data_IF_037458144336
#
_entry.id   IF_037458144336
#
_cell.length_a   1.000
_cell.length_b   1.000
_cell.length_c   1.000
_cell.angle_alpha   90.00
_cell.angle_beta   90.00
_cell.angle_gamma   90.00
#
_symmetry.space_group_name_H-M   'P 1'
#
loop_
_entity.id
_entity.type
_entity.pdbx_description
1 polymer ?
#
# COMPACT_ATOMS: atom_id res chain seq x y z
N UNK A 1 9.37 -14.50 10.53
CA UNK A 1 10.42 -14.97 9.21
C UNK A 1 10.30 -14.11 8.38
N UNK A 2 9.89 -12.69 8.92
CA UNK A 2 9.98 -11.74 7.75
C UNK A 2 8.53 -11.82 6.78
N UNK A 3 7.60 -12.32 6.91
CA UNK A 3 6.91 -12.48 5.68
C UNK A 3 5.64 -12.10 6.02
N UNK A 4 5.42 -10.90 6.53
CA UNK A 4 4.62 -9.92 6.73
C UNK A 4 4.57 -8.46 6.59
N UNK A 5 3.88 -7.94 5.76
CA UNK A 5 3.75 -6.46 5.61
C UNK A 5 2.30 -5.96 5.78
N UNK A 6 2.35 -4.89 6.34
CA UNK A 6 1.11 -4.33 6.58
C UNK A 6 0.65 -3.17 5.66
N UNK A 7 -0.59 -3.45 4.76
CA UNK A 7 -1.31 -2.33 4.11
C UNK A 7 -1.48 -1.74 4.54
N UNK A 8 -1.99 -0.38 4.69
CA UNK A 8 -2.76 0.90 5.48
C UNK A 8 -3.43 2.14 4.58
N UNK A 9 -4.35 2.16 4.83
CA UNK A 9 -5.09 3.35 3.76
C UNK A 9 -5.86 3.98 4.88
N UNK A 10 -6.26 5.15 4.43
CA UNK A 10 -6.63 6.70 5.08
C UNK A 10 -8.15 6.43 5.36
N UNK A 11 -9.08 5.65 4.41
CA UNK A 11 -10.67 5.56 3.87
C UNK A 11 -10.83 6.55 2.95
N UNK A 12 -11.87 6.80 2.38
CA UNK A 12 -12.24 7.37 1.18
C UNK A 12 -13.75 7.64 1.15
N UNK A 13 -14.43 7.14 2.11
CA UNK A 13 -15.45 6.78 2.36
C UNK A 13 -16.40 7.73 3.62
N UNK A 14 -17.21 8.63 3.44
CA UNK A 14 -17.07 9.51 5.13
C UNK A 14 -18.52 9.54 5.73
N UNK A 15 -19.01 8.27 4.83
CA UNK A 15 -19.88 7.55 5.23
C UNK A 15 -19.53 6.70 6.66
N UNK A 16 -18.66 5.69 6.56
CA UNK A 16 -18.23 4.69 7.21
C UNK A 16 -17.47 5.48 8.17
N UNK A 17 -16.78 6.95 8.17
CA UNK A 17 -16.03 8.09 9.29
C UNK A 17 -17.26 8.29 10.38
N UNK A 18 -18.24 9.02 9.81
CA UNK A 18 -19.86 9.47 10.40
C UNK A 18 -20.37 8.08 11.38
N UNK A 19 -20.57 6.68 10.79
CA UNK A 19 -21.01 5.76 11.50
C UNK A 19 -19.99 5.22 12.40
N UNK A 20 -19.29 5.25 12.81
CA UNK A 20 -17.87 5.04 13.85
C UNK A 20 -17.49 6.06 14.71
N UNK A 21 -18.42 7.49 14.44
CA UNK A 21 -18.03 8.82 15.17
C UNK A 21 -16.81 9.12 15.29
N UNK A 22 -15.99 8.71 13.80
CA UNK A 22 -14.96 9.95 13.80
C UNK A 22 -14.67 10.63 12.61
N UNK A 23 -13.62 11.75 12.99
CA UNK A 23 -13.70 12.83 11.88
C UNK A 23 -12.63 12.44 10.68
N UNK A 24 -13.76 12.72 9.66
CA UNK A 24 -13.02 11.94 8.25
C UNK A 24 -12.18 13.59 7.69
N UNK A 25 -12.06 14.47 8.14
CA UNK A 25 -11.51 15.61 7.78
C UNK A 25 -10.04 15.14 8.08
N UNK A 26 -9.83 14.56 9.52
CA UNK A 26 -8.71 14.57 10.52
C UNK A 26 -7.87 13.25 9.63
N UNK A 27 -8.16 12.07 9.14
CA UNK A 27 -7.93 10.89 9.02
C UNK A 27 -6.42 11.05 8.37
N UNK A 28 -5.96 11.51 7.32
CA UNK A 28 -4.45 12.08 7.01
C UNK A 28 -3.63 12.01 8.21
N UNK A 29 -4.00 12.95 8.94
CA UNK A 29 -2.43 13.78 9.91
C UNK A 29 -2.96 12.55 11.02
N UNK A 30 -4.41 11.97 11.24
CA UNK A 30 -4.18 11.32 12.45
C UNK A 30 -3.51 9.17 11.89
N UNK A 31 -3.50 9.07 10.97
CA UNK A 31 -2.71 7.62 10.11
C UNK A 31 -1.46 7.86 10.26
N UNK A 32 -0.76 9.21 9.98
CA UNK A 32 0.50 9.62 10.10
C UNK A 32 1.25 9.29 11.57
N UNK A 33 0.48 9.75 12.43
CA UNK A 33 0.58 9.21 14.25
C UNK A 33 0.24 7.82 13.91
N UNK A 34 -0.76 7.14 13.85
CA UNK A 34 -0.82 5.89 14.00
C UNK A 34 0.59 5.14 13.30
N UNK A 35 0.76 5.28 12.33
CA UNK A 35 2.03 4.52 11.73
C UNK A 35 3.45 4.79 12.66
N UNK A 36 3.59 6.09 12.87
CA UNK A 36 4.59 6.70 14.19
C UNK A 36 4.37 5.73 15.50
N UNK A 37 3.54 5.45 15.90
CA UNK A 37 3.24 4.67 16.99
C UNK A 37 3.22 2.95 16.96
N UNK A 38 2.74 2.38 15.74
CA UNK A 38 3.08 1.17 15.06
C UNK A 38 4.32 1.17 15.49
N UNK A 39 5.21 1.83 14.47
CA UNK A 39 6.50 1.51 14.87
C UNK A 39 7.79 0.92 15.43
N UNK A 40 7.06 2.21 16.64
CA UNK A 40 7.13 2.26 18.02
C UNK A 40 7.46 1.32 18.78
N UNK A 41 5.61 0.68 19.18
CA UNK A 41 5.67 -0.88 19.64
C UNK A 41 5.86 -1.78 18.85
N UNK A 42 6.09 -1.88 17.86
CA UNK A 42 6.95 -2.80 17.19
C UNK A 42 8.63 -3.00 17.44
N UNK A 43 9.33 -1.89 17.60
CA UNK A 43 11.01 -1.81 18.23
C UNK A 43 11.30 -1.75 19.41
N UNK A 44 10.20 -1.05 20.09
CA UNK A 44 10.65 -0.92 21.61
C UNK A 44 9.31 -1.59 22.80
N UNK A 45 9.88 -1.96 24.16
CA UNK A 45 8.87 -2.08 25.19
C UNK A 45 9.34 -2.13 26.12
N UNK A 46 8.97 -1.15 27.41
CA UNK A 46 7.64 -0.41 27.02
C UNK A 46 8.25 0.79 26.13
N UNK A 47 6.98 1.77 25.87
CA UNK A 47 7.47 2.39 24.99
C UNK A 47 6.05 4.12 25.28
N UNK A 48 6.90 4.97 25.78
CA UNK A 48 5.87 6.60 26.15
C UNK A 48 5.58 7.10 25.15
N UNK A 49 4.68 7.59 24.56
CA UNK A 49 4.18 8.40 23.32
C UNK A 49 3.10 9.29 23.78
N UNK A 50 3.30 10.59 23.57
CA UNK A 50 2.29 11.89 23.95
C UNK A 50 2.20 12.32 22.48
N UNK A 51 0.69 12.18 21.97
CA UNK A 51 0.32 12.67 20.25
C UNK A 51 -0.58 13.57 20.38
N UNK A 52 -1.65 13.93 19.55
CA UNK A 52 -2.54 14.29 19.29
C UNK A 52 -3.88 13.50 19.57
N UNK A 53 -3.23 12.49 19.41
CA UNK A 53 -4.74 11.34 19.31
C UNK A 53 -4.22 9.94 20.00
N UNK A 54 -2.82 9.49 20.12
CA UNK A 54 -2.92 8.59 21.09
C UNK A 54 -2.05 9.65 22.08
N UNK A 55 -2.10 8.58 23.52
CA UNK A 55 -1.61 9.19 24.89
C UNK A 55 -1.09 7.81 25.11
N UNK A 56 0.15 7.49 25.36
CA UNK A 56 0.49 6.01 25.54
C UNK A 56 1.72 6.30 26.78
N UNK A 57 1.66 5.65 28.21
CA UNK A 57 2.21 5.68 29.43
C UNK A 57 2.64 4.17 29.72
N UNK A 58 4.43 4.04 29.31
CA UNK A 58 4.69 2.73 29.71
C UNK A 58 4.05 1.63 29.13
N UNK A 59 3.38 1.04 28.27
CA UNK A 59 2.69 0.30 27.32
C UNK A 59 3.91 -0.06 26.46
N UNK A 60 3.23 -1.38 26.00
CA UNK A 60 3.69 -1.91 25.01
C UNK A 60 3.31 -3.49 24.31
N UNK A 61 3.68 -4.15 23.62
CA UNK A 61 3.45 -5.45 23.31
C UNK A 61 4.37 -6.34 23.07
N UNK A 62 3.65 -7.54 23.87
CA UNK A 62 4.80 -8.92 24.29
C UNK A 62 4.34 -10.31 24.07
N UNK A 63 4.52 -10.81 22.51
CA UNK A 63 6.13 -10.52 22.62
C UNK A 63 6.02 -9.41 21.46
N UNK A 64 7.51 -9.23 21.38
CA UNK A 64 7.86 -7.83 20.12
C UNK A 64 7.58 -9.00 19.02
N UNK A 65 7.38 -8.48 17.94
CA UNK A 65 7.69 -9.00 16.20
C UNK A 65 9.10 -9.59 16.41
N UNK A 66 8.96 -10.86 15.63
CA UNK A 66 10.08 -11.36 15.03
C UNK A 66 10.85 -10.19 14.01
N UNK A 67 9.56 -9.46 12.94
CA UNK A 67 9.79 -8.87 12.32
C UNK A 67 9.82 -7.24 12.81
N UNK A 68 11.10 -6.68 12.59
CA UNK A 68 11.25 -5.20 12.90
C UNK A 68 11.99 -4.07 12.52
N UNK A 69 10.92 -3.29 12.16
CA UNK A 69 9.71 -3.31 12.21
C UNK A 69 9.16 -3.51 10.68
N UNK A 70 7.54 -3.99 10.72
CA UNK A 70 6.73 -4.83 10.09
C UNK A 70 6.79 -3.41 8.85
N UNK A 71 6.92 -3.72 7.16
CA UNK A 71 6.86 -2.99 6.59
C UNK A 71 5.72 -2.63 6.30
N UNK A 72 4.93 -1.32 6.04
CA UNK A 72 4.39 -0.44 6.19
C UNK A 72 4.07 -0.25 4.39
N UNK A 73 2.66 -0.78 3.76
CA UNK A 73 2.29 -0.36 2.53
C UNK A 73 1.51 0.20 2.21
N UNK A 74 1.10 1.29 1.44
CA UNK A 74 0.30 2.12 1.26
C UNK A 74 -0.18 1.97 -0.27
N UNK A 75 -1.61 2.75 -0.37
CA UNK A 75 -1.89 3.04 -1.79
C UNK A 75 -2.15 4.93 -1.86
N UNK A 76 -2.68 5.37 -2.50
CA UNK A 76 -2.53 6.49 -2.65
C UNK A 76 -4.20 6.74 -3.64
N UNK A 77 -5.46 7.29 -4.41
CA UNK A 77 -6.36 7.63 -4.93
C UNK A 77 -7.17 7.09 -4.49
N UNK A 78 -8.62 6.59 -4.97
CA UNK A 78 -10.20 6.15 -4.51
C UNK A 78 -10.46 5.76 -5.52
N UNK A 79 -11.71 4.68 -5.57
CA UNK A 79 -12.34 4.52 -6.64
C UNK A 79 -12.55 5.53 -7.77
N UNK A 80 -12.34 5.59 -9.63
CA UNK A 80 -12.42 6.56 -10.19
C UNK A 80 -11.46 7.40 -10.23
N UNK A 81 -10.85 7.83 -9.01
CA UNK A 81 -9.57 8.87 -9.15
C UNK A 81 -8.33 8.16 -8.42
N UNK A 82 -7.46 7.76 -9.48
CA UNK A 82 -6.62 6.52 -9.28
C UNK A 82 -5.36 7.14 -8.98
N UNK A 83 -5.40 8.51 -9.18
CA UNK A 83 -4.30 9.39 -8.91
C UNK A 83 -4.20 9.87 -7.56
N UNK A 84 -5.35 9.64 -7.01
CA UNK A 84 -5.05 10.52 -5.74
C UNK A 84 -4.95 12.01 -5.48
N UNK A 85 -5.02 12.68 -4.45
CA UNK A 85 -4.66 14.15 -4.10
C UNK A 85 -2.61 14.00 -3.79
N UNK A 86 -2.14 15.31 -4.09
CA UNK A 86 -0.45 15.29 -3.49
C UNK A 86 -0.38 14.97 -2.71
N UNK A 87 -1.02 15.54 -1.33
CA UNK A 87 -0.99 15.09 0.08
C UNK A 87 -1.05 13.83 0.50
N UNK A 88 -2.04 12.55 -0.66
CA UNK A 88 -1.80 11.34 -0.05
C UNK A 88 -0.83 10.43 -0.93
N UNK A 89 0.32 11.17 -2.12
CA UNK A 89 1.23 11.06 -2.44
C UNK A 89 2.69 11.36 -1.84
N UNK A 90 2.60 12.35 -1.02
CA UNK A 90 3.66 13.21 -0.34
C UNK A 90 3.74 11.78 1.20
N UNK A 91 2.33 11.47 1.48
CA UNK A 91 2.41 10.79 2.59
C UNK A 91 2.95 9.34 2.71
N UNK A 92 2.73 8.45 0.74
CA UNK A 92 3.34 7.59 0.61
C UNK A 92 4.87 7.30 0.73
N UNK A 93 5.50 8.76 -0.09
CA UNK A 93 6.61 9.14 -0.22
C UNK A 93 7.52 9.44 1.18
N UNK A 94 6.74 9.73 2.56
CA UNK A 94 7.69 10.14 3.22
C UNK A 94 7.62 8.75 4.84
N UNK A 95 6.71 8.20 4.37
CA UNK A 95 6.08 7.08 5.75
C UNK A 95 6.27 5.66 4.79
N UNK A 96 5.60 5.49 3.76
CA UNK A 96 5.64 3.82 3.36
C UNK A 96 7.05 3.57 3.25
N UNK A 97 6.53 1.78 3.29
CA UNK A 97 8.13 1.19 3.17
C UNK A 97 7.57 0.45 1.62
N UNK A 98 6.51 0.58 1.31
CA UNK A 98 5.90 0.26 -0.60
C UNK A 98 4.97 0.97 -1.17
N UNK A 99 4.81 0.97 -1.97
CA UNK A 99 3.41 1.57 -2.98
C UNK A 99 2.63 1.05 -3.70
N UNK A 100 1.22 0.90 -3.28
CA UNK A 100 0.06 0.17 -4.59
C UNK A 100 -0.36 1.01 -5.61
N UNK A 101 -0.02 1.94 -6.41
CA UNK A 101 -0.70 2.49 -7.84
C UNK A 101 -1.83 1.78 -7.61
N UNK A 102 -2.52 3.05 -8.15
CA UNK A 102 -3.85 2.24 -8.40
C UNK A 102 -4.49 2.32 -9.61
N UNK A 103 -3.83 2.46 -10.34
CA UNK A 103 -3.66 2.40 -11.82
C UNK A 103 -2.91 1.26 -12.75
N UNK A 104 -3.33 0.87 -13.91
CA UNK A 104 -2.24 -0.36 -14.81
C UNK A 104 -1.17 0.26 -14.88
N UNK A 105 0.14 -0.64 -15.41
CA UNK A 105 1.17 -0.22 -16.05
C UNK A 105 1.26 0.93 -17.49
N UNK A 106 2.29 1.74 -16.98
CA UNK A 106 2.23 3.05 -18.37
C UNK A 106 2.30 4.23 -17.53
N UNK A 107 2.41 5.09 -18.51
CA UNK A 107 2.63 6.71 -18.16
C UNK A 107 1.97 7.15 -16.89
N UNK A 108 1.22 6.95 -16.50
CA UNK A 108 0.53 7.37 -15.32
C UNK A 108 1.11 6.39 -13.98
N UNK A 109 1.17 5.45 -14.44
CA UNK A 109 1.88 4.46 -12.84
C UNK A 109 3.29 5.06 -12.99
N UNK A 110 3.97 5.34 -14.32
CA UNK A 110 5.61 6.22 -14.00
C UNK A 110 5.64 7.34 -13.13
N UNK A 111 4.54 8.39 -13.62
CA UNK A 111 4.22 9.56 -13.20
C UNK A 111 3.90 9.43 -11.51
N UNK A 112 3.01 9.04 -11.16
CA UNK A 112 2.79 8.26 -9.31
C UNK A 112 4.01 7.71 -8.88
N UNK A 113 4.88 6.79 -9.98
CA UNK A 113 6.20 5.97 -9.28
C UNK A 113 7.08 7.56 -8.96
N UNK A 114 7.28 8.30 -9.93
CA UNK A 114 8.11 9.36 -10.06
C UNK A 114 7.71 10.57 -8.81
N UNK A 115 6.63 10.65 -8.74
CA UNK A 115 5.84 11.71 -7.67
C UNK A 115 6.08 10.96 -6.21
N UNK A 116 5.79 9.73 -6.09
CA UNK A 116 6.14 9.02 -4.54
C UNK A 116 7.72 9.19 -4.07
N UNK A 117 8.84 8.58 -5.15
CA UNK A 117 10.15 8.28 -5.37
C UNK A 117 10.31 10.21 -4.85
N UNK A 118 10.26 10.98 -5.52
CA UNK A 118 10.45 12.55 -5.29
C UNK A 118 10.01 12.69 -3.66
N UNK A 119 8.93 12.44 -3.25
CA UNK A 119 8.97 13.04 -2.28
C UNK A 119 9.85 11.81 -1.05
N UNK A 120 9.74 10.82 -1.25
CA UNK A 120 10.39 10.00 -0.31
C UNK A 120 11.93 10.85 -0.48
N UNK A 121 12.48 11.38 -1.48
CA UNK A 121 13.60 11.71 -1.50
C UNK A 121 14.09 13.48 -0.66
N UNK A 122 12.92 14.04 -0.77
CA UNK A 122 12.65 15.35 -0.10
C UNK A 122 12.24 15.26 1.08
N UNK A 123 12.07 13.82 1.94
CA UNK A 123 11.77 13.68 3.13
C UNK A 123 13.21 12.90 3.68
N UNK A 124 14.07 13.30 2.60
CA UNK A 124 15.72 12.45 3.60
C UNK A 124 15.73 10.74 3.40
N UNK A 125 14.72 10.42 2.81
CA UNK A 125 14.89 8.64 2.21
C UNK A 125 15.80 8.88 1.05
N UNK A 126 16.18 7.25 0.66
CA UNK A 126 16.48 6.56 -0.09
C UNK A 126 15.38 6.56 -1.03
N UNK A 127 14.93 7.08 -2.46
CA UNK A 127 13.77 6.45 -2.86
C UNK A 127 14.08 5.34 -3.27
N UNK A 128 14.97 4.62 -3.91
CA UNK A 128 15.09 3.33 -3.75
C UNK A 128 14.62 2.08 -2.72
N UNK A 129 14.75 2.38 -1.72
CA UNK A 129 14.12 1.80 -0.24
C UNK A 129 12.79 1.37 -0.77
N UNK A 130 12.06 2.59 -1.38
CA UNK A 130 10.59 2.26 -1.55
C UNK A 130 10.05 1.37 -2.57
N UNK A 131 9.28 0.29 -2.27
CA UNK A 131 9.32 -0.92 -3.25
C UNK A 131 7.79 -0.44 -3.60
N UNK A 132 7.95 -1.02 -4.81
CA UNK A 132 6.33 -0.88 -5.94
C UNK A 132 6.17 -2.31 -5.87
N UNK A 133 4.60 -2.15 -5.90
CA UNK A 133 3.65 -3.51 -6.51
C UNK A 133 2.68 -2.89 -7.42
N UNK A 134 2.79 -3.48 -8.35
CA UNK A 134 1.87 -3.19 -9.61
C UNK A 134 0.61 -4.26 -9.64
N UNK A 135 -0.67 -3.60 -9.98
CA UNK A 135 -1.64 -4.83 -9.97
C UNK A 135 -2.22 -5.13 -11.45
N UNK A 136 -2.41 -5.86 -11.59
CA UNK A 136 -2.76 -6.70 -13.00
C UNK A 136 -4.34 -7.41 -12.68
N UNK A 137 -5.48 -6.15 -13.42
CA UNK A 137 -6.66 -7.30 -12.99
C UNK A 137 -6.46 -8.28 -14.48
N UNK A 138 -6.96 -9.80 -13.82
CA UNK A 138 -7.17 -10.64 -15.02
C UNK A 138 -8.30 -10.54 -15.72
N UNK A 139 -8.26 -9.89 -16.78
CA UNK A 139 -9.23 -9.20 -17.97
C UNK A 139 -8.57 -9.70 -19.20
N UNK A 140 -9.39 -9.90 -20.28
CA UNK A 140 -8.69 -10.33 -21.75
C UNK A 140 -8.26 -11.68 -21.55
N UNK A 141 -7.10 -11.89 -22.28
CA UNK A 141 -5.58 -12.88 -22.87
C UNK A 141 -4.53 -12.95 -21.67
N UNK A 142 -4.37 -14.50 -21.56
CA UNK A 142 -2.95 -14.84 -20.88
C UNK A 142 -1.74 -13.94 -21.59
N UNK A 143 -1.76 -13.89 -22.64
CA UNK A 143 -0.90 -12.67 -23.51
C UNK A 143 -0.68 -11.46 -22.74
N UNK A 144 -2.11 -10.47 -22.82
CA UNK A 144 -2.20 -9.49 -22.55
C UNK A 144 -1.50 -9.55 -20.82
N UNK A 145 -2.12 -10.61 -20.29
CA UNK A 145 -1.48 -10.67 -19.10
C UNK A 145 0.16 -10.61 -18.53
N UNK A 146 1.02 -11.63 -19.91
CA UNK A 146 2.00 -11.59 -19.64
C UNK A 146 2.75 -9.91 -20.29
N UNK A 147 1.94 -9.26 -21.40
CA UNK A 147 2.42 -8.10 -21.58
C UNK A 147 2.57 -7.41 -20.00
N UNK A 148 1.40 -7.22 -19.74
CA UNK A 148 1.12 -6.43 -18.45
C UNK A 148 2.06 -6.20 -16.90
N UNK A 149 2.69 -7.79 -16.89
CA UNK A 149 4.04 -7.83 -15.84
C UNK A 149 5.08 -7.50 -16.78
N UNK A 150 5.40 -7.49 -17.87
CA UNK A 150 6.74 -7.12 -18.40
C UNK A 150 6.70 -5.43 -18.36
N UNK A 151 5.64 -4.62 -18.87
CA UNK A 151 5.32 -3.57 -18.37
C UNK A 151 5.86 -2.71 -17.12
N UNK A 152 5.19 -3.68 -15.75
CA UNK A 152 5.69 -3.44 -14.95
C UNK A 152 6.87 -3.58 -14.10
N UNK A 153 7.34 -4.80 -14.98
CA UNK A 153 8.74 -5.00 -14.74
C UNK A 153 10.06 -3.47 -15.39
N UNK A 154 9.34 -3.17 -16.01
CA UNK A 154 10.24 -2.07 -16.85
C UNK A 154 10.10 -0.87 -16.15
N UNK A 155 8.81 -0.34 -15.17
CA UNK A 155 8.82 0.34 -14.65
C UNK A 155 9.04 0.52 -13.01
N UNK A 156 10.13 -0.82 -13.16
CA UNK A 156 10.86 -1.06 -11.52
C UNK A 156 10.02 -1.39 -10.51
N UNK A 157 9.11 -2.41 -10.64
CA UNK A 157 7.94 -3.07 -9.78
C UNK A 157 8.87 -4.06 -9.21
N UNK A 158 8.73 -4.04 -7.75
CA UNK A 158 8.86 -5.27 -7.08
C UNK A 158 8.75 -6.90 -7.23
N UNK A 159 7.11 -6.40 -7.24
CA UNK A 159 6.06 -7.39 -7.34
C UNK A 159 4.92 -6.70 -8.60
N UNK A 160 4.10 -7.88 -8.44
CA UNK A 160 2.99 -7.53 -8.85
C UNK A 160 1.92 -8.50 -8.25
N UNK A 161 0.43 -7.90 -8.03
CA UNK A 161 -0.57 -8.67 -7.43
C UNK A 161 -1.14 -8.32 -8.45
N UNK A 162 -2.12 -9.70 -8.68
CA UNK A 162 -3.71 -10.17 -9.44
C UNK A 162 -4.83 -9.93 -8.92
N UNK A 163 -5.84 -9.12 -9.73
CA UNK A 163 -7.04 -9.36 -9.13
C UNK A 163 -7.94 -10.30 -10.14
N UNK A 164 -8.75 -10.98 -9.94
CA UNK A 164 -9.65 -11.93 -10.70
C UNK A 164 -10.91 -11.06 -10.50
N UNK A 165 -11.84 -10.36 -9.68
CA UNK A 165 -12.98 -10.20 -9.13
C UNK A 165 -13.35 -9.09 -10.34
N UNK A 166 -12.13 -8.58 -11.34
CA UNK A 166 -13.02 -8.02 -12.40
C UNK A 166 -13.08 -9.04 -13.53
N UNK A 167 -12.29 -10.00 -14.00
CA UNK A 167 -12.30 -10.97 -15.02
C UNK A 167 -13.48 -11.58 -15.28
N UNK A 168 -13.51 -12.25 -16.11
CA UNK A 168 -15.15 -12.98 -16.32
C UNK A 168 -15.49 -14.51 -16.05
N UNK A 169 -15.01 -14.00 -14.33
CA UNK A 169 -15.25 -15.69 -13.24
C UNK A 169 -16.12 -15.72 -12.61
N UNK A 170 -16.75 -16.83 -12.88
CA UNK A 170 -18.31 -16.22 -12.32
C UNK A 170 -18.72 -17.25 -10.79
N UNK A 171 -17.47 -18.70 -10.67
CA UNK A 171 -17.40 -19.74 -10.06
C UNK A 171 -16.04 -19.75 -9.11
N UNK A 172 -15.51 -19.90 -8.17
CA UNK A 172 -14.81 -20.56 -7.31
C UNK A 172 -13.43 -20.80 -7.90
N UNK A 173 -14.07 -22.13 -8.74
CA UNK A 173 -13.23 -22.83 -9.50
C UNK A 173 -12.29 -21.84 -10.94
N UNK A 174 -13.35 -21.47 -11.72
CA UNK A 174 -13.08 -20.57 -13.02
C UNK A 174 -11.89 -19.60 -12.39
N UNK A 175 -12.00 -18.68 -10.98
CA UNK A 175 -10.72 -17.81 -10.63
C UNK A 175 -9.21 -18.78 -10.17
N UNK A 176 -9.64 -19.89 -9.23
CA UNK A 176 -8.22 -20.44 -8.90
C UNK A 176 -7.65 -20.93 -10.20
N UNK A 177 -8.51 -21.48 -11.51
CA UNK A 177 -7.65 -21.78 -12.67
C UNK A 177 -7.23 -20.57 -13.53
N UNK A 178 -7.47 -18.93 -13.13
CA UNK A 178 -6.97 -18.30 -13.79
C UNK A 178 -6.06 -17.64 -13.44
N UNK A 179 -5.53 -17.83 -11.94
CA UNK A 179 -4.70 -17.78 -10.69
C UNK A 179 -3.79 -18.75 -11.66
N UNK A 180 -3.68 -20.10 -11.74
CA UNK A 180 -2.98 -21.01 -12.31
C UNK A 180 -2.65 -20.91 -13.47
N UNK A 181 -3.25 -20.58 -14.51
CA UNK A 181 -2.70 -19.96 -15.76
C UNK A 181 -1.79 -18.84 -15.91
N UNK A 182 -1.92 -17.71 -14.90
CA UNK A 182 -1.40 -17.04 -14.64
C UNK A 182 0.25 -17.07 -14.45
N UNK A 183 -0.23 -17.98 -13.02
CA UNK A 183 1.28 -18.81 -12.82
C UNK A 183 2.06 -19.56 -13.72
N UNK A 184 1.39 -20.37 -15.22
CA UNK A 184 2.23 -20.89 -15.85
C UNK A 184 2.62 -19.91 -16.63
N UNK A 185 2.41 -18.83 -17.09
CA UNK A 185 3.41 -17.75 -18.09
C UNK A 185 4.43 -16.58 -17.55
N UNK A 186 4.56 -17.06 -16.26
CA UNK A 186 5.69 -16.32 -15.76
C UNK A 186 7.02 -17.14 -15.84
#
# INVERSE_FOLDING_TARGET
DGRLRMGVGVGWNPVEFAVLGEDFTTRGRRIKEQIEVRRLLWTDNPIDYHGKWHDIVAAGINPLPIQRPIPIWMGAGAPGKPTGPNVALERVGRLADGYFPLCEAGETAKKLIDTVKGYAQKAGRNPDDLKIEGRIDLMGSPEEWKTAVIEWERLGADAVSIGTTRGPFNTPSEHIDAIKTFKGIL
#
